data_IF_032608894355
#
_entry.id   IF_032608894355
#
_cell.length_a   1.000
_cell.length_b   1.000
_cell.length_c   1.000
_cell.angle_alpha   90.00
_cell.angle_beta   90.00
_cell.angle_gamma   90.00
#
_symmetry.space_group_name_H-M   'P 1'
#
loop_
_entity.id
_entity.type
_entity.pdbx_description
1 polymer ?
#
# COMPACT_ATOMS: atom_id res chain seq x y z
N UNK A 1 -5.65 -12.27 8.53
CA UNK A 1 -6.94 -11.46 8.18
C UNK A 1 -7.26 -12.25 6.91
N UNK A 2 -8.74 -12.31 6.66
CA UNK A 2 -9.03 -13.03 5.40
C UNK A 2 -9.52 -11.66 4.66
N UNK A 3 -8.55 -11.39 3.78
CA UNK A 3 -8.99 -10.00 3.01
C UNK A 3 -9.57 -10.44 1.51
N UNK A 4 -11.44 -9.89 1.51
CA UNK A 4 -12.13 -10.19 0.79
C UNK A 4 -13.08 -9.03 0.24
N UNK A 5 -12.55 -7.84 1.02
CA UNK A 5 -13.61 -6.92 0.27
C UNK A 5 -12.47 -5.48 0.60
N UNK A 6 -12.32 -4.16 -0.89
CA UNK A 6 -12.19 -3.58 -0.57
C UNK A 6 -11.75 -2.38 0.78
N UNK A 7 -12.74 -3.14 1.50
CA UNK A 7 -12.55 -1.98 2.76
C UNK A 7 -11.90 -2.75 3.97
N UNK A 8 -11.34 -4.40 3.62
CA UNK A 8 -10.23 -5.27 3.74
C UNK A 8 -9.31 -4.88 3.81
N UNK A 9 -9.10 -4.58 2.12
CA UNK A 9 -7.84 -3.74 2.00
C UNK A 9 -7.45 -2.54 1.83
N UNK A 10 -8.21 -1.34 1.82
CA UNK A 10 -8.14 0.02 2.49
C UNK A 10 -7.53 -0.39 4.48
N UNK A 11 -8.30 -1.33 5.06
CA UNK A 11 -7.50 -1.53 6.28
C UNK A 11 -6.05 -1.62 6.33
N UNK A 12 -6.02 -2.97 5.47
CA UNK A 12 -4.71 -3.25 5.11
C UNK A 12 -3.54 -2.26 4.98
N UNK A 13 -3.87 -1.46 3.74
CA UNK A 13 -3.41 -0.28 3.40
C UNK A 13 -2.66 0.24 4.50
N UNK A 14 -4.08 0.91 5.42
CA UNK A 14 -4.06 1.82 6.18
C UNK A 14 -2.49 1.14 7.05
N UNK A 15 -3.18 0.35 8.10
CA UNK A 15 -2.26 -0.62 9.27
C UNK A 15 -0.61 -0.57 8.30
N UNK A 16 -0.29 -1.24 7.14
CA UNK A 16 0.80 -1.09 6.69
C UNK A 16 1.38 0.34 6.49
N UNK A 17 0.98 1.03 6.14
CA UNK A 17 1.07 2.71 5.67
C UNK A 17 1.83 3.18 7.42
N UNK A 18 0.86 2.94 8.82
CA UNK A 18 1.18 3.16 9.99
C UNK A 18 2.61 2.30 10.50
N UNK A 19 2.50 1.48 10.49
CA UNK A 19 3.57 0.49 10.42
C UNK A 19 5.31 0.90 9.80
N UNK A 20 4.92 0.83 8.76
CA UNK A 20 5.94 1.65 7.94
C UNK A 20 6.45 2.95 8.61
N UNK A 21 5.22 3.68 8.58
CA UNK A 21 6.17 4.96 8.87
C UNK A 21 6.74 4.96 10.55
N UNK A 22 6.11 3.91 11.40
CA UNK A 22 6.29 3.95 12.96
C UNK A 22 8.01 3.48 12.96
N UNK A 23 8.14 2.63 11.89
CA UNK A 23 9.57 1.92 11.59
C UNK A 23 10.51 2.96 11.02
N UNK A 24 9.60 3.97 10.56
CA UNK A 24 10.60 5.38 10.03
C UNK A 24 10.85 6.43 10.85
N UNK A 25 10.17 6.21 12.48
CA UNK A 25 10.03 7.09 13.41
C UNK A 25 9.71 8.33 12.81
N UNK A 26 8.70 8.45 11.96
CA UNK A 26 7.90 9.51 11.93
C UNK A 26 6.21 9.24 12.06
N UNK A 27 5.22 10.36 12.35
CA UNK A 27 3.78 10.42 12.32
C UNK A 27 3.17 10.56 11.03
N UNK A 28 2.78 9.37 10.31
CA UNK A 28 1.97 9.79 9.33
C UNK A 28 0.73 10.78 9.20
N UNK A 29 0.10 10.85 10.76
CA UNK A 29 -1.02 12.09 10.58
C UNK A 29 -2.12 11.30 10.48
N UNK A 30 -3.27 12.41 10.28
CA UNK A 30 -4.54 11.41 9.57
C UNK A 30 -4.56 10.71 8.05
N UNK A 31 -4.18 9.65 8.46
CA UNK A 31 -4.62 8.61 6.58
C UNK A 31 -6.01 8.66 6.10
N UNK A 32 -5.83 9.78 5.27
CA UNK A 32 -7.36 9.65 4.21
C UNK A 32 -6.49 9.35 2.59
N UNK A 33 -7.88 9.06 2.04
CA UNK A 33 -7.35 8.85 0.83
C UNK A 33 -6.85 9.46 -0.09
N UNK A 34 -6.65 10.66 -0.39
CA UNK A 34 -6.25 11.59 -1.30
C UNK A 34 -4.90 11.40 -0.75
N UNK A 35 -4.13 11.69 -0.08
CA UNK A 35 -2.60 11.42 1.33
C UNK A 35 -1.93 10.81 -0.21
N UNK A 36 -0.76 11.50 -0.40
CA UNK A 36 0.22 10.59 -1.39
C UNK A 36 1.31 10.04 -0.73
N UNK A 37 1.35 9.06 -1.16
CA UNK A 37 3.04 8.38 -0.35
C UNK A 37 4.50 9.48 -0.37
N UNK A 38 4.38 9.40 -1.41
CA UNK A 38 5.72 10.57 -1.39
C UNK A 38 5.65 12.05 -1.05
N UNK A 39 4.82 12.46 -1.24
CA UNK A 39 4.61 13.77 -1.44
C UNK A 39 4.39 14.33 -0.06
N UNK A 40 3.02 13.67 0.49
CA UNK A 40 2.50 13.97 1.95
C UNK A 40 3.19 13.24 3.10
N UNK A 41 3.20 11.95 2.89
CA UNK A 41 4.27 10.98 3.64
C UNK A 41 5.56 11.35 3.34
N UNK A 42 6.35 11.41 2.41
CA UNK A 42 7.78 11.60 2.60
C UNK A 42 8.42 10.17 2.51
N UNK A 43 7.32 9.14 2.11
CA UNK A 43 7.76 7.83 1.66
C UNK A 43 8.68 7.72 0.31
N UNK A 44 10.02 7.00 0.42
CA UNK A 44 10.98 6.76 -0.88
C UNK A 44 10.42 5.60 -1.84
N UNK A 45 10.88 6.09 -2.78
CA UNK A 45 10.44 4.80 -3.44
C UNK A 45 11.09 3.33 -3.12
N UNK A 46 12.40 3.65 -2.27
CA UNK A 46 12.77 2.00 -1.91
C UNK A 46 11.90 1.49 -0.40
N UNK A 47 11.29 2.67 -0.07
CA UNK A 47 10.63 2.30 1.02
C UNK A 47 8.72 1.39 1.10
N UNK A 48 8.71 2.38 -0.33
CA UNK A 48 7.51 1.57 -1.21
C UNK A 48 7.77 -0.02 -1.11
N UNK A 49 8.40 -0.54 -1.65
CA UNK A 49 9.43 -1.95 -1.60
C UNK A 49 8.99 -2.79 -0.27
N UNK A 50 9.31 -2.08 0.93
CA UNK A 50 9.18 -2.51 2.09
C UNK A 50 7.29 -2.59 2.40
N UNK A 51 7.25 -1.68 2.08
CA UNK A 51 5.74 -0.90 1.93
C UNK A 51 4.84 -2.43 1.43
N UNK A 52 4.86 -3.22 0.58
CA UNK A 52 4.34 -3.94 -0.46
C UNK A 52 4.82 -5.27 -0.06
N UNK A 53 6.39 -5.42 1.15
CA UNK A 53 6.34 -6.76 1.64
C UNK A 53 5.46 -6.95 2.44
N UNK A 54 4.91 -5.75 3.64
CA UNK A 54 4.13 -5.61 4.78
C UNK A 54 2.54 -5.69 4.27
N UNK A 55 2.35 -5.28 3.49
CA UNK A 55 0.88 -5.62 2.57
C UNK A 55 1.01 -7.27 2.48
N UNK A 56 1.98 -7.54 2.09
CA UNK A 56 2.10 -9.31 1.44
C UNK A 56 1.38 -9.97 3.02
N UNK A 57 2.76 -9.62 3.57
CA UNK A 57 2.55 -10.59 5.22
C UNK A 57 1.04 -10.33 5.64
N UNK A 58 0.68 -9.30 5.84
CA UNK A 58 -0.88 -8.64 6.62
C UNK A 58 -1.84 -9.58 5.31
N UNK A 59 -1.79 -9.61 4.41
CA UNK A 59 -3.22 -9.90 3.44
C UNK A 59 -2.63 -12.02 3.37
N UNK A 60 -1.44 -12.29 3.61
CA UNK A 60 -1.46 -13.71 3.85
C UNK A 60 -1.50 -14.47 2.56
N UNK A 61 -1.71 -13.69 1.40
CA UNK A 61 -1.56 -14.14 -0.05
C UNK A 61 -0.07 -13.84 -0.66
N UNK A 62 -0.28 -14.48 -2.26
CA UNK A 62 1.14 -14.17 -2.69
C UNK A 62 1.01 -12.93 -3.13
N UNK A 63 0.77 -11.67 -3.31
CA UNK A 63 0.97 -10.12 -3.39
C UNK A 63 2.09 -10.47 -3.72
N UNK A 64 2.69 -10.05 -5.33
CA UNK A 64 3.73 -9.59 -5.27
C UNK A 64 4.11 -8.01 -6.12
N UNK A 65 5.39 -7.33 -5.86
CA UNK A 65 4.95 -6.36 -6.29
C UNK A 65 4.36 -6.14 -8.14
N UNK A 66 4.90 -7.09 -8.66
CA UNK A 66 4.37 -6.94 -9.92
C UNK A 66 2.67 -7.01 -10.16
N UNK A 67 1.96 -7.95 -9.25
CA UNK A 67 0.34 -7.38 -8.92
C UNK A 67 0.13 -6.21 -8.81
N UNK A 68 0.66 -5.57 -7.82
CA UNK A 68 0.41 -4.41 -7.45
C UNK A 68 0.91 -3.66 -8.60
N UNK A 69 1.97 -3.22 -9.35
CA UNK A 69 2.64 -2.11 -10.10
C UNK A 69 2.99 -2.60 -11.85
N UNK A 70 2.38 -3.57 -11.79
CA UNK A 70 3.21 -4.47 -13.09
C UNK A 70 4.46 -4.69 -13.28
N UNK A 71 4.74 -5.05 -14.83
CA UNK A 71 6.10 -5.11 -14.94
C UNK A 71 7.11 -4.12 -15.17
N UNK A 72 6.68 -2.73 -14.88
CA UNK A 72 7.67 -1.63 -14.92
C UNK A 72 8.46 -1.84 -13.35
N UNK A 73 9.69 -1.43 -13.67
CA UNK A 73 10.76 -1.78 -12.65
C UNK A 73 10.79 -0.58 -11.76
N UNK A 74 10.34 0.50 -11.74
CA UNK A 74 9.85 1.39 -11.17
C UNK A 74 8.60 1.76 -10.47
N UNK A 75 8.33 2.04 -9.20
CA UNK A 75 6.80 2.48 -8.70
C UNK A 75 6.12 3.64 -9.47
N UNK A 76 4.79 3.49 -9.93
CA UNK A 76 4.61 4.90 -10.78
C UNK A 76 4.75 6.36 -9.66
N UNK A 77 4.95 6.97 -10.39
CA UNK A 77 4.99 8.27 -10.14
C UNK A 77 3.74 8.83 -8.46
N UNK A 78 3.93 9.71 -7.64
CA UNK A 78 3.75 9.66 -6.73
C UNK A 78 2.09 9.45 -6.27
N UNK A 79 1.97 8.29 -5.96
CA UNK A 79 0.16 7.74 -5.68
C UNK A 79 -0.38 7.97 -4.49
N UNK A 80 -1.61 8.10 -4.21
CA UNK A 80 -2.70 8.75 -3.33
C UNK A 80 -2.70 6.88 -2.47
N UNK A 81 -3.22 6.73 -1.24
CA UNK A 81 -3.39 5.84 -0.60
C UNK A 81 -4.81 5.02 -1.34
N UNK A 82 -5.89 5.70 -2.09
CA UNK A 82 -6.65 5.43 -2.39
C UNK A 82 -6.37 4.55 -3.61
N UNK A 83 -5.55 4.91 -4.58
CA UNK A 83 -4.73 4.53 -5.86
C UNK A 83 -3.87 3.05 -5.16
N UNK A 84 -3.47 3.53 -4.48
CA UNK A 84 -2.44 2.15 -3.96
C UNK A 84 -3.20 1.07 -3.27
N UNK A 85 -4.79 1.50 -2.46
CA UNK A 85 -5.91 0.30 -2.36
C UNK A 85 -6.62 -0.06 -3.64
N UNK A 86 -6.59 0.57 -4.49
CA UNK A 86 -7.18 -0.48 -5.75
C UNK A 86 -6.38 -0.95 -6.87
N UNK A 87 -4.80 -0.42 -6.31
CA UNK A 87 -3.74 -1.40 -7.19
C UNK A 87 -4.08 -2.42 -6.62
N UNK A 88 -3.45 -2.56 -5.09
CA UNK A 88 -3.93 -3.95 -4.14
C UNK A 88 -5.23 -5.19 -4.58
N UNK A 89 -6.22 -4.25 -4.78
CA UNK A 89 -7.71 -4.97 -5.13
C UNK A 89 -7.57 -5.28 -6.38
N UNK A 90 -6.92 -4.77 -7.50
CA UNK A 90 -7.10 -5.16 -8.50
C UNK A 90 -5.84 -6.57 -8.73
N UNK A 91 -4.50 -6.81 -7.95
CA UNK A 91 -3.76 -7.72 -8.20
C UNK A 91 -4.01 -8.67 -7.13
N UNK A 92 -5.15 -8.71 -6.08
CA UNK A 92 -5.44 -9.54 -5.60
C UNK A 92 -7.49 -10.07 -6.51
N UNK A 93 -7.64 -9.25 -7.36
CA UNK A 93 -8.72 -10.14 -8.13
C UNK A 93 -10.07 -9.67 -7.38
N UNK A 94 -10.01 -8.50 -6.47
CA UNK A 94 -11.37 -7.90 -5.50
C UNK A 94 -11.83 -6.98 -6.14
N UNK A 95 -12.61 -7.48 -7.25
CA UNK A 95 -13.65 -6.35 -7.85
C UNK A 95 -14.45 -6.07 -7.06
N UNK A 96 -15.12 -4.90 -7.00
CA UNK A 96 -16.68 -4.08 -6.19
C UNK A 96 -17.51 -4.71 -5.96
#
# INVERSE_FOLDING_TARGET
MKVRTKADVWRCVVESVEELMADLDQDPGDLTPEITLMGDLGIKSMDVIHLVLLLKDRIGRSLTYKDVFGDGQEPPADLSLAQLSDLVCRGLRITA
#
